data_IF_536777119501
#
_entry.id   IF_536777119501
#
_cell.length_a   1.000
_cell.length_b   1.000
_cell.length_c   1.000
_cell.angle_alpha   90.00
_cell.angle_beta   90.00
_cell.angle_gamma   90.00
#
_symmetry.space_group_name_H-M   'P 1'
#
loop_
_entity.id
_entity.type
_entity.pdbx_description
1 polymer ?
#
# COMPACT_ATOMS: atom_id res chain seq x y z
N UNK A 1 22.96 23.14 4.43
CA UNK A 1 23.82 23.98 3.39
C UNK A 1 23.42 22.80 1.98
N UNK A 2 22.88 23.81 1.14
CA UNK A 2 22.71 22.82 -0.35
C UNK A 2 23.35 22.97 -1.12
N UNK A 3 24.76 22.44 -1.01
CA UNK A 3 26.11 22.08 -1.76
C UNK A 3 25.13 20.97 -2.53
N UNK A 4 25.48 21.45 -4.25
CA UNK A 4 25.13 20.81 -5.12
C UNK A 4 26.71 20.46 -5.66
N UNK A 5 26.99 19.54 -4.42
CA UNK A 5 28.27 18.41 -4.99
C UNK A 5 27.71 17.37 -5.14
N UNK A 6 28.18 16.72 -6.69
CA UNK A 6 27.49 15.39 -6.72
C UNK A 6 27.82 14.36 -5.47
N UNK A 7 27.30 13.70 -4.77
CA UNK A 7 27.28 12.63 -4.37
C UNK A 7 27.53 12.00 -4.68
N UNK A 8 29.10 11.28 -4.52
CA UNK A 8 29.55 10.34 -5.12
C UNK A 8 28.35 8.59 -5.01
N UNK A 9 26.89 8.79 -4.13
CA UNK A 9 26.22 8.15 -3.96
C UNK A 9 25.17 7.79 -5.34
N UNK A 10 25.56 7.73 -6.15
CA UNK A 10 25.32 7.20 -7.65
C UNK A 10 24.72 5.95 -7.80
N UNK A 11 22.89 5.76 -8.18
CA UNK A 11 22.30 4.66 -8.44
C UNK A 11 21.27 4.08 -7.25
N UNK A 12 20.49 3.66 -7.74
CA UNK A 12 19.37 3.28 -7.17
C UNK A 12 20.02 1.82 -7.52
N UNK A 13 20.32 1.06 -6.58
CA UNK A 13 20.87 -0.42 -6.94
C UNK A 13 20.30 -1.75 -6.85
N UNK A 14 19.17 -1.60 -7.01
CA UNK A 14 18.23 -2.89 -7.85
C UNK A 14 16.93 -2.40 -6.84
N UNK A 15 15.82 -2.46 -8.33
CA UNK A 15 14.33 -2.54 -8.04
C UNK A 15 13.98 -4.09 -8.09
N UNK A 16 13.04 -4.14 -7.20
CA UNK A 16 12.75 -5.44 -7.50
C UNK A 16 11.35 -5.75 -7.28
N UNK A 17 10.87 -6.44 -8.38
CA UNK A 17 9.30 -6.55 -8.06
C UNK A 17 8.34 -7.52 -7.12
N UNK A 18 8.22 -7.14 -6.18
CA UNK A 18 7.35 -8.02 -4.65
C UNK A 18 6.13 -8.20 -5.31
N UNK A 19 5.39 -9.40 -5.04
CA UNK A 19 4.36 -9.44 -4.74
C UNK A 19 3.57 -9.89 -3.38
N UNK A 20 3.15 -9.29 -2.48
CA UNK A 20 2.43 -9.11 -1.17
C UNK A 20 1.38 -9.37 -1.12
N UNK A 21 0.65 -9.85 -0.08
CA UNK A 21 -0.67 -9.73 0.29
C UNK A 21 -1.06 -9.18 1.36
N UNK A 22 -2.05 -7.91 1.70
CA UNK A 22 -2.93 -7.34 2.53
C UNK A 22 -4.12 -7.11 2.25
N UNK A 23 -4.30 -7.44 3.84
CA UNK A 23 -5.95 -8.16 4.31
C UNK A 23 -6.63 -8.79 2.47
N UNK A 24 -6.31 -9.82 2.18
CA UNK A 24 -6.58 -10.80 1.20
C UNK A 24 -6.42 -10.56 -0.58
N UNK A 25 -6.25 -8.95 -0.34
CA UNK A 25 -5.68 -8.55 -1.44
C UNK A 25 -3.99 -8.92 -2.07
N UNK A 26 -4.23 -9.72 -3.28
CA UNK A 26 -2.29 -9.20 -3.80
C UNK A 26 -2.31 -8.32 -4.36
N UNK A 27 -1.16 -7.99 -4.62
CA UNK A 27 -0.54 -6.72 -4.95
C UNK A 27 1.06 -6.96 -5.28
N UNK A 28 1.01 -6.67 -6.94
CA UNK A 28 2.57 -6.65 -7.24
C UNK A 28 2.66 -5.24 -7.48
N UNK A 29 3.76 -5.07 -6.54
CA UNK A 29 4.52 -3.65 -6.98
C UNK A 29 6.15 -3.45 -7.40
N UNK A 30 6.66 -2.56 -7.88
CA UNK A 30 8.11 -2.28 -7.66
C UNK A 30 8.77 -1.59 -6.17
N UNK A 31 9.50 -2.14 -5.40
CA UNK A 31 10.38 -1.94 -4.38
C UNK A 31 11.55 -1.35 -4.95
N UNK A 32 12.05 -0.32 -3.80
CA UNK A 32 13.44 0.19 -4.19
C UNK A 32 14.04 -0.30 -3.25
N UNK A 33 14.96 -1.75 -3.13
CA UNK A 33 15.92 -2.59 -2.18
C UNK A 33 16.71 -1.69 -1.57
N UNK A 34 16.97 -1.21 -0.40
CA UNK A 34 17.77 -0.48 0.28
C UNK A 34 17.83 -1.78 1.84
N UNK A 35 19.10 -0.95 3.06
CA UNK A 35 18.87 -1.38 4.01
C UNK A 35 17.76 -0.86 5.14
N UNK A 36 16.94 -1.52 5.23
CA UNK A 36 15.53 -1.13 5.79
C UNK A 36 15.83 -1.53 7.35
N UNK A 37 17.11 -2.34 8.01
CA UNK A 37 17.35 -2.66 9.04
C UNK A 37 16.10 -3.36 9.49
N UNK A 38 15.90 -2.90 10.72
CA UNK A 38 14.34 -4.07 11.40
C UNK A 38 13.28 -4.17 10.94
N UNK A 39 12.92 -3.66 9.59
CA UNK A 39 11.69 -3.78 8.70
C UNK A 39 12.08 -4.51 7.22
N UNK A 40 11.26 -5.44 7.10
CA UNK A 40 11.13 -5.91 6.07
C UNK A 40 10.99 -5.18 4.60
N UNK A 41 9.72 -4.63 4.54
CA UNK A 41 9.73 -4.00 3.38
C UNK A 41 9.09 -2.18 4.19
N UNK A 42 9.24 -0.74 3.69
CA UNK A 42 8.41 0.16 3.78
C UNK A 42 7.44 0.62 2.92
N UNK A 43 6.36 0.79 2.62
CA UNK A 43 5.07 1.18 1.80
C UNK A 43 5.38 2.98 2.37
N UNK A 44 5.77 3.59 0.95
CA UNK A 44 5.83 5.10 1.07
C UNK A 44 4.39 5.61 0.74
N UNK A 45 4.26 6.95 0.95
CA UNK A 45 3.25 7.47 0.29
C UNK A 45 2.54 7.69 -0.41
N UNK A 46 3.52 7.09 -1.65
CA UNK A 46 2.71 7.07 -2.99
C UNK A 46 1.63 5.66 -3.16
N UNK A 47 2.12 4.97 -2.19
CA UNK A 47 1.37 3.59 -2.26
C UNK A 47 0.52 4.17 -1.44
N UNK A 48 0.16 4.46 -0.14
CA UNK A 48 -0.86 5.04 0.22
C UNK A 48 -2.08 5.63 -0.12
N UNK A 49 -1.63 6.75 -1.22
CA UNK A 49 -2.41 7.57 -1.71
C UNK A 49 -2.94 6.49 -2.80
N UNK A 50 -2.42 6.26 -3.47
CA UNK A 50 -2.98 5.38 -4.34
C UNK A 50 -4.20 4.25 -4.15
N UNK A 51 -3.59 3.48 -3.06
CA UNK A 51 -4.67 2.48 -2.34
C UNK A 51 -5.47 3.01 -1.48
N UNK A 52 -5.18 4.03 -0.47
CA UNK A 52 -6.09 4.79 0.51
C UNK A 52 -6.76 3.70 1.18
N UNK A 53 -5.46 3.00 1.87
CA UNK A 53 -6.28 2.25 3.00
C UNK A 53 -6.41 2.65 4.41
N UNK A 54 -7.06 2.04 4.88
CA UNK A 54 -7.58 2.75 6.72
C UNK A 54 -6.09 2.01 7.51
N UNK A 55 -6.08 3.13 7.84
CA UNK A 55 -4.81 2.49 8.67
C UNK A 55 -4.89 2.97 10.57
N UNK A 56 -4.50 1.79 11.20
CA UNK A 56 -5.02 1.76 12.64
C UNK A 56 -3.31 1.99 12.69
N UNK A 57 -3.07 3.47 13.38
CA UNK A 57 -1.73 3.58 13.90
C UNK A 57 -1.60 3.28 15.12
N UNK A 58 -2.53 2.46 16.42
CA UNK A 58 -2.27 1.90 17.24
C UNK A 58 -1.87 0.36 17.22
N UNK A 59 -2.77 -0.23 16.21
CA UNK A 59 -2.28 -1.83 16.06
C UNK A 59 -1.16 -1.97 15.05
N UNK A 60 -0.92 -0.37 14.66
CA UNK A 60 -0.15 -1.11 12.83
C UNK A 60 -0.23 -1.54 12.27
N UNK A 61 -2.01 -1.81 11.55
CA UNK A 61 -2.25 -3.02 10.86
C UNK A 61 -3.08 -1.46 9.89
N UNK A 62 -3.30 -2.00 8.55
CA UNK A 62 -3.83 -1.39 7.37
C UNK A 62 -4.92 -2.65 6.68
N UNK A 63 -5.88 -1.55 6.45
CA UNK A 63 -7.29 -3.05 6.32
C UNK A 63 -8.12 -2.07 5.00
N UNK A 64 -8.55 -2.42 3.99
CA UNK A 64 -9.21 -1.56 3.21
C UNK A 64 -10.56 -1.80 3.58
N UNK A 65 -11.40 -0.49 2.84
CA UNK A 65 -12.63 -0.40 3.19
C UNK A 65 -13.30 -0.83 1.89
N UNK A 66 -14.09 -2.08 2.61
CA UNK A 66 -14.45 -2.99 1.83
C UNK A 66 -15.68 -1.79 1.02
N UNK A 67 -15.78 -1.92 -0.47
CA UNK A 67 -16.81 -1.18 -0.85
C UNK A 67 -18.07 -1.82 -0.47
N UNK A 68 -18.92 -1.10 0.38
CA UNK A 68 -20.21 -1.58 1.17
C UNK A 68 -21.11 -1.73 -0.37
N UNK A 69 -22.05 -2.42 -0.67
CA UNK A 69 -22.73 -2.45 -2.03
C UNK A 69 -23.31 -1.62 -1.79
N UNK A 70 -23.86 -0.23 -2.93
CA UNK A 70 -24.25 0.74 -2.29
C UNK A 70 -26.14 0.98 -2.38
N UNK A 71 -25.92 -0.21 -2.67
CA UNK A 71 -27.69 -0.70 -3.15
C UNK A 71 -28.25 -1.77 -2.87
N UNK A 72 -28.24 -3.06 -1.79
CA UNK A 72 -28.58 -4.24 -2.17
C UNK A 72 -30.67 -3.65 -1.79
N UNK A 73 -31.28 -3.31 -2.84
CA UNK A 73 -32.30 -2.86 -3.13
C UNK A 73 -32.72 -4.39 -3.15
N UNK A 74 -33.51 -4.37 -1.65
CA UNK A 74 -33.84 -6.02 -1.26
C UNK A 74 -35.35 -5.59 -2.08
N UNK A 75 -35.71 -6.07 -3.47
CA UNK A 75 -36.89 -6.39 -3.78
C UNK A 75 -37.79 -6.83 -2.50
N UNK A 76 -38.86 -5.97 -2.06
CA UNK A 76 -39.39 -6.58 -1.41
C UNK A 76 -40.84 -6.64 -2.79
N UNK A 77 -41.48 -7.48 -3.47
CA UNK A 77 -42.74 -7.69 -3.54
C UNK A 77 -43.41 -9.24 -3.92
N UNK A 78 -43.64 -9.69 -2.64
CA UNK A 78 -45.45 -9.56 -2.09
C UNK A 78 -45.71 -10.90 -2.84
N UNK A 79 -46.04 -11.82 -1.93
CA UNK A 79 -46.95 -13.23 -2.95
C UNK A 79 -48.76 -12.05 -3.08
N UNK A 80 -49.03 -12.31 -4.22
CA UNK A 80 -50.71 -12.18 -4.48
C UNK A 80 -51.41 -13.22 -5.64
#
# INVERSE_FOLDING_TARGET
MLNGSSSQAGKIWKKAVLTFSLDGKHMTKTFLICNTGSHAAILGLKWLDAHNPEIDWNQHTLMFPHELPKHVAIAKEEEA
#
